data_IF_082851208596
#
_entry.id   IF_082851208596
#
_cell.length_a   1.000
_cell.length_b   1.000
_cell.length_c   1.000
_cell.angle_alpha   90.00
_cell.angle_beta   90.00
_cell.angle_gamma   90.00
#
_symmetry.space_group_name_H-M   'P 1'
#
loop_
_entity.id
_entity.type
_entity.pdbx_description
1 polymer ?
#
# COMPACT_ATOMS: atom_id res chain seq x y z
N UNK A 1 20.14 -7.22 -8.43
CA UNK A 1 20.68 -6.93 -7.37
C UNK A 1 19.73 -5.66 -7.54
N UNK A 2 18.73 -4.97 -6.74
CA UNK A 2 18.45 -3.84 -6.47
C UNK A 2 19.76 -2.83 -5.69
N UNK A 3 19.62 -2.03 -6.18
CA UNK A 3 20.88 -0.62 -6.02
C UNK A 3 20.66 -0.29 -4.48
N UNK A 4 21.66 -0.24 -3.71
CA UNK A 4 21.63 0.34 -2.24
C UNK A 4 20.67 1.61 -1.96
N UNK A 5 19.23 1.34 -1.61
CA UNK A 5 18.85 2.01 -0.86
C UNK A 5 19.47 2.96 0.25
N UNK A 6 20.15 4.57 0.05
CA UNK A 6 19.99 5.15 0.96
C UNK A 6 19.13 4.57 2.63
N UNK A 7 20.51 4.10 3.24
CA UNK A 7 19.70 3.66 5.14
C UNK A 7 18.76 4.68 5.20
N UNK A 8 17.36 4.66 5.72
CA UNK A 8 16.74 5.77 6.07
C UNK A 8 17.13 5.91 7.55
N UNK A 9 17.06 7.35 7.75
CA UNK A 9 17.77 7.65 9.07
C UNK A 9 16.41 7.75 10.05
N UNK A 10 16.56 7.27 11.19
CA UNK A 10 15.60 7.08 12.57
C UNK A 10 15.74 7.74 13.32
N UNK A 11 14.92 8.34 14.23
CA UNK A 11 14.47 9.50 14.73
C UNK A 11 13.99 8.76 16.26
N UNK A 12 14.51 9.30 17.26
CA UNK A 12 14.36 9.25 18.49
C UNK A 12 12.58 9.70 18.67
N UNK A 13 11.77 9.35 19.24
CA UNK A 13 10.00 10.20 19.25
C UNK A 13 10.36 11.55 20.20
N UNK A 14 11.49 11.80 20.71
CA UNK A 14 11.55 13.39 21.60
C UNK A 14 12.50 13.92 21.09
N UNK A 15 12.80 13.57 19.82
CA UNK A 15 14.08 14.25 19.47
C UNK A 15 14.14 14.85 17.38
N UNK A 16 12.60 14.77 17.40
CA UNK A 16 12.22 15.32 15.74
C UNK A 16 12.91 16.35 15.27
N UNK A 17 13.45 16.03 14.15
CA UNK A 17 14.18 17.23 13.10
C UNK A 17 13.37 18.12 12.68
N UNK A 18 14.08 19.35 12.67
CA UNK A 18 13.04 20.47 11.84
C UNK A 18 13.06 19.67 10.25
N UNK A 19 11.70 19.79 9.81
CA UNK A 19 11.40 19.37 8.86
C UNK A 19 11.67 20.54 7.73
N UNK A 20 12.16 19.98 6.62
CA UNK A 20 11.95 20.46 5.36
C UNK A 20 10.77 21.77 4.66
N UNK A 21 10.74 22.42 3.93
CA UNK A 21 9.83 23.34 3.49
C UNK A 21 8.10 22.10 2.70
N UNK A 22 9.09 20.65 2.01
CA UNK A 22 8.00 19.96 1.75
C UNK A 22 7.93 18.76 2.32
N UNK A 23 8.39 18.63 3.43
CA UNK A 23 8.35 17.38 4.30
C UNK A 23 7.29 18.02 5.31
N UNK A 24 6.25 16.05 5.30
CA UNK A 24 5.49 16.53 6.27
C UNK A 24 5.86 14.88 7.25
N UNK A 25 5.04 15.16 8.12
CA UNK A 25 4.98 13.54 9.21
C UNK A 25 3.64 13.11 9.19
N UNK A 26 3.39 11.55 8.75
CA UNK A 26 2.15 11.12 9.01
C UNK A 26 2.62 9.52 9.62
N UNK A 27 1.29 9.79 10.51
CA UNK A 27 1.48 8.14 10.81
C UNK A 27 1.79 7.18 9.91
N UNK A 28 2.35 5.75 9.90
CA UNK A 28 2.70 4.75 9.43
C UNK A 28 2.29 3.42 9.59
N UNK A 29 1.60 3.13 9.01
CA UNK A 29 0.33 1.57 8.70
C UNK A 29 0.91 0.37 8.10
N UNK A 30 2.26 -0.06 8.76
CA UNK A 30 3.15 -0.48 8.34
C UNK A 30 2.50 -2.64 8.30
N UNK A 31 2.14 -2.72 7.19
CA UNK A 31 1.53 -3.88 6.68
C UNK A 31 2.17 -4.83 5.87
N UNK A 32 2.01 -5.70 5.84
CA UNK A 32 2.50 -7.13 3.95
C UNK A 32 1.76 -7.06 3.45
N UNK A 33 0.69 -6.36 2.76
CA UNK A 33 -0.23 -6.19 1.91
C UNK A 33 -0.28 -4.64 1.38
N UNK A 34 -0.37 -4.48 -0.29
CA UNK A 34 -0.18 -3.22 -0.44
C UNK A 34 -1.72 -2.49 -1.08
N UNK A 35 -1.36 -1.31 -0.86
CA UNK A 35 -2.35 -0.17 -1.55
C UNK A 35 -1.89 0.18 -2.37
N UNK A 36 -2.31 0.52 -3.56
CA UNK A 36 -1.73 1.25 -4.73
C UNK A 36 -2.88 2.61 -4.60
N UNK A 37 -2.44 3.82 -5.46
CA UNK A 37 -3.76 4.75 -5.69
C UNK A 37 -4.78 4.39 -6.61
N UNK A 38 -6.03 4.91 -6.15
CA UNK A 38 -7.08 4.46 -6.83
C UNK A 38 -7.88 2.99 -6.25
N UNK A 39 -6.56 2.43 -4.95
CA UNK A 39 -7.12 1.25 -5.09
C UNK A 39 -7.66 1.34 -3.38
N UNK A 40 -8.90 0.17 -3.04
CA UNK A 40 -9.53 0.13 -2.17
C UNK A 40 -9.25 -1.19 -1.31
N UNK A 41 -9.25 -0.94 0.05
CA UNK A 41 -9.24 -2.33 1.16
C UNK A 41 -9.69 -2.21 2.49
N UNK A 42 -10.76 -3.18 2.38
CA UNK A 42 -11.22 -3.40 3.60
C UNK A 42 -10.01 -3.29 4.64
N UNK A 43 -10.12 -2.77 6.13
CA UNK A 43 -9.04 -2.63 6.71
C UNK A 43 -9.96 -3.54 8.38
N UNK A 44 -9.44 -3.82 9.16
CA UNK A 44 -9.36 -4.66 10.54
C UNK A 44 -8.27 -4.31 11.35
N UNK A 45 -8.38 -3.39 12.29
CA UNK A 45 -7.96 -2.58 13.85
C UNK A 45 -7.68 -3.33 14.76
N UNK A 46 -6.98 -4.24 15.49
CA UNK A 46 -7.32 -4.33 16.75
C UNK A 46 -5.91 -4.35 17.94
N UNK A 47 -5.13 -3.81 17.07
CA UNK A 47 -3.92 -3.36 18.07
C UNK A 47 -3.94 -2.25 18.58
N UNK A 48 -3.68 -2.25 19.87
CA UNK A 48 -4.03 -0.88 20.43
C UNK A 48 -2.60 0.10 19.86
N UNK A 49 -1.97 0.61 18.99
CA UNK A 49 -0.96 1.28 18.51
C UNK A 49 -1.47 2.05 17.16
N UNK A 50 -2.22 1.19 16.68
CA UNK A 50 -2.83 1.26 15.66
C UNK A 50 -4.72 1.77 15.79
N UNK A 51 -4.78 1.73 16.74
CA UNK A 51 -5.95 2.02 17.34
C UNK A 51 -5.25 3.29 17.63
N UNK A 52 -4.79 3.45 18.97
CA UNK A 52 -4.18 4.94 19.03
C UNK A 52 -3.78 6.02 17.70
N UNK A 53 -3.53 5.17 16.77
CA UNK A 53 -3.11 6.38 15.34
C UNK A 53 -4.62 6.54 14.87
N UNK A 54 -5.33 5.77 14.47
CA UNK A 54 -6.92 5.91 14.02
C UNK A 54 -7.61 7.03 14.64
N UNK A 55 -7.38 6.87 16.43
CA UNK A 55 -8.03 7.81 17.09
C UNK A 55 -7.18 9.33 16.59
N UNK A 56 -5.56 9.47 16.70
CA UNK A 56 -5.59 10.65 16.06
C UNK A 56 -5.42 11.15 14.99
N UNK A 57 -6.05 10.25 13.88
CA UNK A 57 -6.17 10.26 11.99
C UNK A 57 -7.30 11.10 12.00
N UNK A 58 -8.15 10.49 13.04
CA UNK A 58 -9.85 11.02 13.00
C UNK A 58 -10.13 12.17 13.67
N UNK A 59 -9.17 12.56 14.78
CA UNK A 59 -9.80 14.09 15.16
C UNK A 59 -8.62 14.77 14.93
N UNK A 60 -7.81 14.65 14.04
CA UNK A 60 -6.79 15.41 13.27
C UNK A 60 -7.41 15.37 11.95
N UNK A 61 -8.16 14.72 11.33
CA UNK A 61 -8.65 14.95 10.09
C UNK A 61 -7.75 14.69 9.00
N UNK A 62 -6.40 13.75 9.38
CA UNK A 62 -5.25 13.99 8.28
C UNK A 62 -5.28 12.42 8.28
N UNK A 63 -4.52 12.33 6.69
CA UNK A 63 -4.56 11.08 6.25
C UNK A 63 -3.39 10.03 6.99
N UNK A 64 -3.20 8.63 6.94
CA UNK A 64 -1.95 8.28 7.12
C UNK A 64 -1.39 7.97 6.15
N UNK A 65 0.17 7.03 6.06
CA UNK A 65 0.78 6.42 5.39
C UNK A 65 0.41 4.90 4.86
N UNK A 66 -0.02 4.37 4.65
CA UNK A 66 -0.24 2.77 4.25
C UNK A 66 1.67 2.03 3.40
N UNK A 67 2.05 1.54 4.61
CA UNK A 67 3.45 1.08 3.59
C UNK A 67 3.94 -0.35 4.14
N UNK A 68 4.69 -1.16 2.86
CA UNK A 68 5.16 -2.37 3.19
C UNK A 68 6.48 -2.62 4.05
N UNK A 69 5.77 -3.70 4.80
CA UNK A 69 7.38 -4.58 5.60
C UNK A 69 8.00 -4.78 5.10
N UNK A 70 9.76 -4.48 4.97
CA UNK A 70 10.63 -5.05 4.17
C UNK A 70 11.25 -6.13 5.12
N UNK A 71 11.05 -7.13 4.89
CA UNK A 71 11.80 -8.08 5.34
C UNK A 71 13.67 -8.87 5.60
N UNK A 72 13.93 -7.66 4.91
CA UNK A 72 15.28 -7.31 4.10
C UNK A 72 16.23 -6.44 5.68
N UNK A 73 15.51 -5.68 6.39
CA UNK A 73 15.44 -4.63 6.91
C UNK A 73 14.91 -5.45 8.61
N UNK A 74 16.27 -5.13 9.19
CA UNK A 74 16.12 -5.38 10.86
C UNK A 74 15.09 -4.68 11.46
N UNK A 75 14.27 -5.58 12.35
CA UNK A 75 13.26 -4.84 12.39
C UNK A 75 14.14 -3.27 13.95
N UNK A 76 13.08 -2.55 13.71
CA UNK A 76 13.24 -1.19 14.97
C UNK A 76 12.29 -1.22 15.91
N UNK A 77 13.16 -1.54 17.12
CA UNK A 77 12.33 -1.68 18.33
C UNK A 77 10.76 -3.14 18.10
N UNK A 78 11.20 -4.35 17.46
CA UNK A 78 10.25 -4.58 17.26
C UNK A 78 8.70 -4.67 16.05
N UNK A 79 9.24 -2.95 15.46
CA UNK A 79 8.30 -2.95 14.26
C UNK A 79 9.06 -2.70 12.88
N UNK A 80 7.97 -3.73 12.09
CA UNK A 80 8.84 -3.60 10.89
C UNK A 80 9.05 -2.53 10.40
N UNK A 81 10.26 -2.43 9.77
CA UNK A 81 11.09 -1.10 8.49
C UNK A 81 9.99 -1.49 7.23
N UNK A 82 9.33 -0.46 7.10
CA UNK A 82 8.83 -0.49 5.32
C UNK A 82 9.66 0.11 4.58
N UNK A 83 9.23 -0.30 3.71
CA UNK A 83 9.81 0.26 2.25
C UNK A 83 9.92 1.75 2.14
N UNK A 84 10.54 2.32 1.01
CA UNK A 84 10.67 3.57 1.45
C UNK A 84 9.68 4.49 0.28
N UNK A 85 9.15 3.95 -0.11
CA UNK A 85 7.69 4.72 -0.55
C UNK A 85 6.13 3.93 -0.19
N UNK A 86 5.08 4.65 -0.38
CA UNK A 86 3.56 4.52 0.12
C UNK A 86 2.55 5.27 -0.44
N UNK A 87 1.42 4.94 0.13
CA UNK A 87 0.37 5.87 -0.14
C UNK A 87 0.19 6.39 0.93
N UNK A 88 -0.74 7.92 0.41
CA UNK A 88 -1.51 8.32 1.56
C UNK A 88 -3.05 7.45 1.29
N UNK A 89 -3.34 7.42 2.44
CA UNK A 89 -4.83 6.58 3.27
C UNK A 89 -5.65 7.68 3.42
N UNK A 90 -6.60 7.83 2.79
CA UNK A 90 -8.15 8.39 3.07
C UNK A 90 -9.27 7.29 4.01
N UNK A 91 -9.29 7.30 4.75
CA UNK A 91 -10.74 6.68 5.68
C UNK A 91 -12.06 7.09 5.29
N UNK A 92 -12.48 6.14 4.93
CA UNK A 92 -14.47 5.88 4.49
C UNK A 92 -14.77 4.75 5.48
N UNK A 93 -16.44 5.13 5.77
CA UNK A 93 -16.84 3.48 6.12
C UNK A 93 -16.44 2.47 7.52
N UNK A 94 -16.23 3.76 8.45
CA UNK A 94 -15.18 3.20 9.82
C UNK A 94 -17.01 2.94 10.49
N UNK A 95 -16.71 1.96 11.39
CA UNK A 95 -17.27 0.95 12.09
C UNK A 95 -16.84 0.31 13.26
N UNK A 96 -17.61 0.29 14.21
CA UNK A 96 -16.87 -0.04 15.46
C UNK A 96 -17.73 -2.07 15.71
N UNK A 97 -16.74 -2.95 15.70
CA UNK A 97 -16.99 -4.16 15.84
C UNK A 97 -16.51 -4.57 16.85
N UNK A 98 -17.58 -4.37 18.28
CA UNK A 98 -16.61 -4.74 19.54
C UNK A 98 -15.43 -4.75 19.94
N UNK A 99 -14.20 -5.03 20.00
CA UNK A 99 -12.78 -4.54 19.88
C UNK A 99 -12.38 -4.26 18.85
N UNK A 100 -12.99 -4.49 17.43
CA UNK A 100 -11.97 -4.27 16.54
C UNK A 100 -12.52 -2.96 15.45
N UNK A 101 -11.84 -2.59 15.06
CA UNK A 101 -11.78 -0.96 14.08
C UNK A 101 -12.05 -1.69 12.78
N UNK A 102 -13.54 -1.38 12.05
CA UNK A 102 -13.49 -1.55 10.37
C UNK A 102 -13.39 -0.14 9.68
N UNK A 103 -12.79 -0.25 8.59
CA UNK A 103 -13.22 0.84 7.62
C UNK A 103 -12.45 0.37 6.45
N UNK A 104 -12.64 1.32 5.27
CA UNK A 104 -12.36 1.15 4.31
C UNK A 104 -11.47 2.29 3.83
N UNK A 105 -10.32 1.60 3.56
CA UNK A 105 -9.21 2.40 3.22
C UNK A 105 -9.07 2.40 1.53
N UNK A 106 -8.99 3.92 1.22
CA UNK A 106 -9.09 4.46 -0.39
C UNK A 106 -7.41 5.03 -0.38
N UNK A 107 -6.31 4.60 -1.42
CA UNK A 107 -5.09 4.40 -1.37
C UNK A 107 -4.99 5.88 -2.48
N UNK A 108 -4.56 6.95 -2.03
CA UNK A 108 -4.25 8.46 -2.58
C UNK A 108 -3.22 8.74 -3.01
N UNK A 109 -2.32 10.01 -2.55
CA UNK A 109 -1.08 10.02 -3.12
C UNK A 109 -0.38 9.68 -2.91
N UNK A 110 1.12 9.30 -3.52
CA UNK A 110 1.99 8.65 -3.19
C UNK A 110 3.30 9.55 -2.25
N UNK A 111 3.79 8.49 -1.54
CA UNK A 111 5.13 9.43 -0.90
C UNK A 111 6.14 8.82 -1.08
N UNK A 112 7.13 9.53 -0.83
CA UNK A 112 8.75 9.03 -0.40
C UNK A 112 8.65 8.80 1.54
N UNK A 113 9.64 7.91 1.75
CA UNK A 113 9.51 8.28 2.86
C UNK A 113 11.86 9.01 3.07
N UNK A 114 11.66 9.53 3.83
CA UNK A 114 13.19 10.31 4.03
C UNK A 114 13.57 9.87 5.10
N UNK A 115 12.80 9.81 6.21
CA UNK A 115 13.36 9.35 7.71
C UNK A 115 12.07 8.61 8.55
N UNK A 116 12.54 7.63 9.18
CA UNK A 116 11.19 6.97 10.40
C UNK A 116 11.69 7.77 11.74
N UNK A 117 10.62 7.96 12.56
CA UNK A 117 10.56 8.39 13.94
C UNK A 117 10.09 6.92 14.33
N UNK A 118 10.54 6.78 14.98
CA UNK A 118 10.52 5.34 16.55
C UNK A 118 8.88 5.85 17.21
N UNK A 119 8.57 4.28 17.60
CA UNK A 119 7.32 4.65 18.55
C UNK A 119 8.09 4.72 20.04
N UNK A 120 7.38 5.71 20.95
CA UNK A 120 7.78 5.99 22.11
C UNK A 120 7.97 5.00 23.09
N UNK A 121 7.33 3.98 23.05
CA UNK A 121 7.35 2.55 23.80
C UNK A 121 8.12 1.74 22.69
N UNK A 122 8.93 1.00 23.15
CA UNK A 122 9.58 -0.17 22.75
C UNK A 122 8.63 -1.55 23.46
N UNK A 123 8.45 -1.90 21.64
CA UNK A 123 7.08 -3.69 21.78
C UNK A 123 7.64 -4.66 23.11
N UNK A 124 8.94 -4.20 23.30
CA UNK A 124 9.13 -5.80 24.94
C UNK A 124 8.23 -5.10 26.05
N UNK A 125 7.22 -4.33 26.16
CA UNK A 125 6.40 -3.99 26.87
C UNK A 125 4.69 -4.51 26.21
N UNK A 126 4.80 -5.01 24.85
CA UNK A 126 3.78 -5.53 24.28
C UNK A 126 3.74 -7.49 24.98
N UNK A 127 4.92 -7.77 25.93
CA UNK A 127 4.72 -9.30 26.23
C UNK A 127 3.47 -10.04 25.58
N UNK A 128 3.45 -11.17 24.44
CA UNK A 128 2.55 -11.71 23.74
C UNK A 128 1.14 -11.78 24.06
N UNK A 129 0.53 -10.80 25.10
CA UNK A 129 -0.82 -10.05 25.37
C UNK A 129 -0.79 -8.61 25.35
N UNK A 130 -1.42 -8.19 24.52
CA UNK A 130 -1.14 -7.18 24.13
C UNK A 130 -2.19 -6.28 25.17
N UNK A 131 -1.75 -5.26 25.95
CA UNK A 131 -2.15 -4.83 26.72
C UNK A 131 -3.30 -3.61 26.46
N UNK A 132 -4.75 -3.54 26.79
CA UNK A 132 -5.69 -2.43 26.63
C UNK A 132 -4.75 -0.95 26.64
N UNK A 133 -5.40 -0.53 25.77
CA UNK A 133 -4.96 1.24 25.06
C UNK A 133 -4.96 1.79 26.83
N UNK A 134 -6.06 2.03 27.57
CA UNK A 134 -5.73 2.22 29.28
C UNK A 134 -4.92 1.98 29.92
N UNK A 135 -4.13 0.25 30.20
CA UNK A 135 -3.43 0.10 30.80
C UNK A 135 -1.93 0.58 30.03
N UNK A 136 -1.36 0.66 29.05
CA UNK A 136 -0.65 1.46 27.96
C UNK A 136 -0.43 2.87 28.55
N UNK A 137 -1.76 3.43 28.23
CA UNK A 137 -1.58 4.89 28.52
C UNK A 137 -1.46 5.71 30.33
N UNK A 138 -1.84 4.48 31.17
CA UNK A 138 -1.55 4.73 32.45
C UNK A 138 0.17 4.51 32.85
N UNK A 139 0.97 3.51 32.09
CA UNK A 139 2.25 3.38 32.11
C UNK A 139 3.03 4.33 31.29
N UNK A 140 2.34 5.04 30.45
CA UNK A 140 2.68 6.01 29.51
C UNK A 140 2.64 7.39 29.70
N UNK A 141 1.49 7.66 30.09
CA UNK A 141 1.36 9.42 30.27
C UNK A 141 2.33 9.47 31.34
N UNK A 142 2.63 9.27 32.28
CA UNK A 142 3.96 9.69 33.24
C UNK A 142 4.78 9.69 32.56
N UNK A 143 5.24 9.14 32.09
CA UNK A 143 6.89 9.25 31.21
C UNK A 143 6.55 10.30 30.04
N UNK A 144 6.21 10.13 29.24
CA UNK A 144 5.78 10.84 27.85
C UNK A 144 4.69 10.93 27.30
N UNK A 145 3.76 12.18 27.50
CA UNK A 145 2.37 12.45 27.24
C UNK A 145 2.14 12.34 25.84
N UNK A 146 2.85 12.66 24.95
CA UNK A 146 2.84 13.21 23.80
C UNK A 146 3.28 11.90 23.00
N UNK A 147 3.48 11.28 23.38
CA UNK A 147 4.06 10.10 22.48
C UNK A 147 3.27 9.13 21.77
N UNK A 148 3.63 8.90 20.73
CA UNK A 148 2.99 7.76 19.84
C UNK A 148 3.36 6.17 19.83
N UNK A 149 2.96 5.72 19.90
CA UNK A 149 3.09 4.10 20.02
C UNK A 149 3.23 3.36 18.55
N UNK A 150 2.74 3.86 17.56
CA UNK A 150 3.11 3.54 16.31
C UNK A 150 4.07 4.45 15.64
N UNK A 151 4.82 4.05 14.32
CA UNK A 151 5.92 4.51 13.59
C UNK A 151 5.47 5.85 12.97
N UNK A 152 5.72 6.86 12.69
CA UNK A 152 5.56 7.75 11.89
C UNK A 152 7.05 8.26 11.00
N UNK A 153 6.68 8.85 9.75
CA UNK A 153 7.19 8.74 8.79
C UNK A 153 7.57 10.64 8.44
N UNK A 154 8.71 10.76 8.53
CA UNK A 154 9.27 12.33 7.80
C UNK A 154 9.24 11.61 5.98
N UNK A 155 8.09 12.07 5.50
CA UNK A 155 7.78 11.73 4.15
C UNK A 155 7.69 12.72 3.16
N UNK A 156 7.81 12.84 1.99
CA UNK A 156 7.81 13.60 0.31
C UNK A 156 6.63 13.23 -0.09
N UNK A 157 5.59 13.72 -1.11
CA UNK A 157 5.11 13.68 -1.86
C UNK A 157 5.56 13.12 -3.46
N UNK A 158 5.29 12.41 -4.03
CA UNK A 158 5.66 12.09 -5.07
C UNK A 158 4.68 13.00 -6.06
N UNK A 159 5.26 13.67 -6.92
CA UNK A 159 4.35 14.40 -7.80
C UNK A 159 3.33 13.09 -9.09
N UNK A 160 2.13 13.87 -9.11
CA UNK A 160 1.55 12.76 -10.21
C UNK A 160 2.74 12.36 -11.55
N UNK A 161 1.87 11.18 -11.99
CA UNK A 161 2.84 11.13 -13.55
C UNK A 161 2.33 11.49 -14.24
N UNK A 162 3.60 11.90 -15.11
CA UNK A 162 3.85 12.89 -16.13
C UNK A 162 3.15 11.97 -17.77
N UNK A 163 2.84 12.57 -18.44
CA UNK A 163 2.94 12.55 -20.01
C UNK A 163 1.01 11.75 -20.00
N UNK A 164 0.77 11.29 -21.07
CA UNK A 164 -0.71 10.60 -21.11
C UNK A 164 -0.79 9.48 -22.03
N UNK A 165 -1.53 8.74 -21.63
CA UNK A 165 -1.52 7.68 -21.95
C UNK A 165 -2.25 6.85 -23.45
N UNK A 166 -1.38 7.16 -24.17
CA UNK A 166 -1.56 6.80 -25.90
C UNK A 166 -2.89 5.40 -25.79
N UNK A 167 -4.07 6.05 -26.78
CA UNK A 167 -5.24 4.94 -26.52
C UNK A 167 -4.58 3.52 -27.43
N UNK A 168 -3.83 3.41 -28.75
CA UNK A 168 -3.17 2.02 -28.79
C UNK A 168 -2.58 1.28 -27.48
N UNK A 169 -1.99 2.19 -27.07
CA UNK A 169 -0.98 1.63 -25.98
C UNK A 169 -2.07 0.90 -25.12
N UNK A 170 -3.00 1.91 -24.42
CA UNK A 170 -4.21 1.55 -23.72
C UNK A 170 -5.14 0.16 -24.18
N UNK A 171 -5.60 0.20 -25.28
CA UNK A 171 -5.96 -1.16 -26.01
C UNK A 171 -5.23 -2.10 -26.14
N UNK A 172 -4.65 -2.07 -25.84
CA UNK A 172 -3.13 -3.04 -26.26
C UNK A 172 -3.07 -3.95 -24.49
N UNK A 173 -3.01 -2.88 -23.74
CA UNK A 173 -3.00 -3.25 -22.06
C UNK A 173 -4.47 -4.53 -22.06
N UNK A 174 -5.36 -3.88 -22.61
CA UNK A 174 -6.70 -4.37 -21.84
C UNK A 174 -6.40 -5.49 -23.08
N UNK A 175 -6.12 -5.51 -23.83
CA UNK A 175 -6.04 -7.23 -24.91
C UNK A 175 -5.30 -8.06 -23.95
N UNK A 176 -4.17 -7.66 -23.45
CA UNK A 176 -3.13 -8.87 -22.57
C UNK A 176 -4.30 -8.84 -21.10
N UNK A 177 -4.91 -8.14 -20.79
CA UNK A 177 -5.67 -8.11 -19.57
C UNK A 177 -6.89 -9.27 -20.37
N UNK A 178 -7.39 -9.07 -20.88
CA UNK A 178 -8.75 -9.98 -21.64
C UNK A 178 -8.09 -11.37 -21.79
N UNK A 179 -7.00 -11.62 -22.71
CA UNK A 179 -6.66 -12.80 -22.58
C UNK A 179 -6.18 -13.69 -21.68
N UNK A 180 -6.02 -12.92 -20.23
CA UNK A 180 -5.13 -13.05 -18.98
C UNK A 180 -6.57 -14.19 -18.41
N UNK A 181 -7.93 -13.72 -18.15
CA UNK A 181 -8.89 -13.57 -17.94
C UNK A 181 -9.68 -14.90 -18.29
N UNK A 182 -9.18 -14.73 -20.26
CA UNK A 182 -9.83 -15.66 -21.08
C UNK A 182 -9.49 -16.98 -20.25
N UNK A 183 -8.07 -17.51 -20.57
CA UNK A 183 -7.38 -18.66 -19.77
C UNK A 183 -7.54 -18.93 -18.43
N UNK A 184 -7.92 -18.23 -17.74
CA UNK A 184 -7.86 -18.10 -16.36
C UNK A 184 -9.36 -19.11 -16.39
N UNK A 185 -10.35 -18.15 -16.61
CA UNK A 185 -12.16 -19.06 -17.30
C UNK A 185 -11.79 -20.17 -17.57
N UNK A 186 -11.24 -20.34 -18.89
CA UNK A 186 -11.07 -21.57 -19.20
C UNK A 186 -10.51 -22.61 -18.18
N UNK A 187 -9.31 -22.52 -17.48
CA UNK A 187 -9.24 -22.96 -16.32
C UNK A 187 -9.79 -23.85 -15.22
N UNK A 188 -10.68 -22.82 -15.07
CA UNK A 188 -11.57 -22.98 -13.96
C UNK A 188 -13.06 -23.57 -14.43
N UNK A 189 -13.72 -23.65 -15.70
CA UNK A 189 -14.11 -23.85 -16.35
C UNK A 189 -15.39 -23.30 -16.27
N UNK A 190 -15.50 -21.99 -16.19
CA UNK A 190 -16.33 -20.94 -15.52
C UNK A 190 -17.33 -20.67 -17.00
N UNK A 191 -18.29 -20.47 -16.88
CA UNK A 191 -19.43 -20.55 -17.97
C UNK A 191 -19.04 -18.81 -18.10
N UNK A 192 -18.31 -18.58 -19.22
CA UNK A 192 -18.33 -16.73 -19.29
C UNK A 192 -17.68 -16.78 -20.77
N UNK A 193 -18.35 -16.16 -21.59
CA UNK A 193 -17.83 -15.59 -22.97
C UNK A 193 -17.53 -14.67 -23.26
N UNK A 194 -16.72 -14.75 -24.11
CA UNK A 194 -15.69 -13.45 -24.78
C UNK A 194 -16.41 -12.23 -24.57
N UNK A 195 -17.82 -12.52 -25.19
CA UNK A 195 -18.51 -10.87 -25.05
C UNK A 195 -19.06 -10.70 -23.28
N UNK A 196 -18.83 -11.45 -22.40
CA UNK A 196 -18.89 -11.08 -21.21
C UNK A 196 -17.79 -10.35 -20.63
N UNK A 197 -16.44 -10.98 -21.12
CA UNK A 197 -15.28 -10.38 -20.31
C UNK A 197 -14.82 -8.75 -21.47
N UNK A 198 -14.87 -8.86 -22.55
CA UNK A 198 -15.14 -7.90 -23.43
C UNK A 198 -15.92 -6.46 -22.50
N UNK A 199 -17.46 -7.14 -22.14
CA UNK A 199 -18.20 -6.01 -21.34
C UNK A 199 -17.67 -6.10 -20.17
N UNK A 200 -17.49 -6.51 -19.26
CA UNK A 200 -16.87 -6.52 -17.97
C UNK A 200 -15.32 -5.43 -17.69
N UNK A 201 -14.46 -5.94 -18.80
CA UNK A 201 -13.39 -5.00 -18.84
C UNK A 201 -13.64 -3.75 -19.51
N UNK A 202 -14.46 -3.48 -20.51
CA UNK A 202 -14.82 -2.04 -20.70
C UNK A 202 -15.48 -1.40 -19.67
N UNK A 203 -16.44 -1.63 -19.23
CA UNK A 203 -17.10 -1.43 -17.88
C UNK A 203 -15.84 -0.78 -16.85
N UNK A 204 -15.53 -1.39 -16.47
CA UNK A 204 -14.25 -1.34 -15.47
C UNK A 204 -12.89 -0.12 -15.87
N UNK A 205 -13.13 -0.29 -17.32
CA UNK A 205 -11.92 0.66 -17.82
C UNK A 205 -11.92 1.75 -19.06
N UNK A 206 -13.00 2.29 -18.91
CA UNK A 206 -13.85 2.68 -20.05
C UNK A 206 -13.34 4.07 -21.21
N UNK A 207 -11.83 4.28 -20.06
CA UNK A 207 -11.22 5.49 -20.46
C UNK A 207 -9.59 5.43 -20.33
N UNK A 208 -8.55 5.67 -20.91
CA UNK A 208 -7.08 5.62 -20.75
C UNK A 208 -6.91 6.98 -19.93
N UNK A 209 -7.03 6.69 -18.68
CA UNK A 209 -6.75 7.81 -17.71
C UNK A 209 -6.16 7.24 -16.16
N UNK A 210 -5.05 8.08 -16.19
CA UNK A 210 -4.66 7.91 -14.32
C UNK A 210 -4.79 7.03 -13.78
N UNK A 211 -6.37 7.42 -13.18
CA UNK A 211 -6.76 6.88 -12.15
C UNK A 211 -7.77 4.99 -13.01
N UNK A 212 -7.75 4.90 -14.17
CA UNK A 212 -7.78 3.87 -14.44
C UNK A 212 -6.68 3.25 -14.79
N UNK A 213 -5.62 3.74 -14.89
CA UNK A 213 -4.26 2.72 -15.19
C UNK A 213 -4.09 2.40 -13.87
N UNK A 214 -3.93 3.16 -12.29
CA UNK A 214 -3.54 2.64 -11.30
C UNK A 214 -4.73 1.36 -10.95
N UNK A 215 -6.07 1.71 -11.24
CA UNK A 215 -6.71 0.12 -10.69
C UNK A 215 -6.16 -0.81 -11.56
N UNK A 216 -5.95 -0.90 -13.25
CA UNK A 216 -5.23 -1.84 -13.57
C UNK A 216 -4.43 -2.45 -13.24
N UNK A 217 -3.47 -1.34 -12.54
CA UNK A 217 -2.07 -1.98 -12.13
C UNK A 217 -2.06 -2.36 -10.69
N UNK A 218 -3.40 -2.07 -10.09
CA UNK A 218 -3.60 -2.50 -8.49
C UNK A 218 -4.25 -4.46 -8.82
N UNK A 219 -5.11 -4.71 -9.96
CA UNK A 219 -5.48 -5.86 -10.08
C UNK A 219 -4.15 -6.74 -10.68
N UNK A 220 -3.33 -6.31 -11.39
CA UNK A 220 -2.30 -7.12 -12.11
C UNK A 220 -0.85 -7.46 -10.80
N UNK A 221 -0.27 -5.99 -10.41
CA UNK A 221 0.68 -6.04 -9.80
C UNK A 221 0.64 -6.68 -8.01
N UNK A 222 1.24 -8.26 -8.21
CA UNK A 222 1.10 -8.81 -7.27
C UNK A 222 2.51 -8.74 -6.44
N UNK A 223 3.42 -8.59 -7.04
CA UNK A 223 4.86 -8.69 -6.39
C UNK A 223 5.01 -7.47 -5.81
N UNK A 224 5.76 -7.30 -4.56
CA UNK A 224 6.34 -6.33 -3.42
C UNK A 224 7.38 -5.18 -4.65
N UNK A 225 8.03 -5.90 -5.22
CA UNK A 225 9.06 -5.55 -6.54
C UNK A 225 8.28 -4.58 -7.27
N UNK A 226 7.21 -4.81 -7.95
CA UNK A 226 6.36 -4.75 -8.93
C UNK A 226 5.58 -3.30 -8.72
N UNK A 227 4.81 -3.36 -7.23
CA UNK A 227 4.10 -2.59 -6.52
C UNK A 227 4.74 -1.34 -6.27
N UNK A 228 6.21 -1.56 -5.56
CA UNK A 228 7.31 -0.64 -5.40
C UNK A 228 7.96 -0.11 -6.63
N UNK A 229 8.05 -1.05 -7.41
CA UNK A 229 8.71 -0.14 -8.63
C UNK A 229 7.74 0.92 -9.26
N UNK A 230 6.24 0.59 -9.08
CA UNK A 230 4.72 1.32 -9.96
C UNK A 230 5.20 2.79 -8.73
N UNK A 231 4.85 2.77 -7.69
CA UNK A 231 4.81 3.84 -6.82
C UNK A 231 6.01 4.55 -6.92
N UNK A 232 7.08 4.19 -7.29
CA UNK A 232 8.27 4.90 -7.91
C UNK A 232 8.30 5.38 -9.40
N UNK A 233 7.61 5.41 -10.06
CA UNK A 233 7.84 5.42 -11.56
C UNK A 233 7.13 7.18 -11.44
N UNK A 234 8.06 7.49 -12.52
CA UNK A 234 7.99 8.95 -12.82
C UNK A 234 6.67 9.63 -13.75
N UNK A 235 6.41 8.53 -15.36
CA UNK A 235 5.86 8.53 -15.64
C UNK A 235 4.69 7.23 -16.32
N UNK A 236 3.60 7.70 -17.14
CA UNK A 236 2.31 6.45 -17.29
C UNK A 236 3.08 5.46 -17.76
N UNK A 237 4.20 5.79 -18.62
CA UNK A 237 4.96 4.62 -19.83
C UNK A 237 5.34 3.17 -18.97
N UNK A 238 6.14 4.24 -17.52
CA UNK A 238 7.04 3.52 -16.80
C UNK A 238 5.86 2.15 -16.24
N UNK A 239 4.83 2.96 -15.61
CA UNK A 239 3.79 2.12 -15.19
C UNK A 239 3.09 1.01 -16.49
N UNK A 240 2.12 1.38 -17.60
CA UNK A 240 2.41 0.72 -18.71
C UNK A 240 3.18 -0.50 -18.75
N UNK A 241 4.20 0.03 -18.91
CA UNK A 241 5.10 -1.40 -18.55
C UNK A 241 5.11 -1.96 -18.10
N UNK A 242 5.55 -1.90 -16.43
CA UNK A 242 5.00 -2.82 -15.71
C UNK A 242 4.02 -4.16 -15.93
N UNK A 243 2.91 -2.90 -15.80
CA UNK A 243 1.69 -4.19 -16.02
C UNK A 243 1.84 -4.86 -16.91
N UNK A 244 2.38 -4.46 -18.55
CA UNK A 244 2.10 -5.70 -19.52
C UNK A 244 3.60 -5.99 -18.85
N UNK A 245 4.76 -6.37 -18.32
CA UNK A 245 5.40 -7.49 -18.22
C UNK A 245 5.07 -8.68 -17.79
N UNK A 246 3.93 -7.74 -16.32
CA UNK A 246 3.48 -8.96 -15.03
C UNK A 246 2.23 -9.69 -15.97
N UNK A 247 1.40 -8.84 -16.84
CA UNK A 247 0.47 -9.51 -17.57
C UNK A 247 0.92 -10.69 -18.57
N UNK A 248 2.26 -10.45 -19.00
CA UNK A 248 3.16 -11.67 -19.71
C UNK A 248 3.59 -12.46 -19.33
N UNK A 249 4.19 -12.43 -18.00
CA UNK A 249 4.57 -13.38 -16.90
C UNK A 249 3.46 -13.90 -16.29
N UNK A 250 2.25 -13.98 -16.10
CA UNK A 250 0.67 -14.46 -15.47
C UNK A 250 0.54 -15.31 -16.52
N UNK A 251 0.43 -14.95 -17.80
CA UNK A 251 0.06 -15.53 -18.94
C UNK A 251 1.40 -16.61 -19.41
N UNK A 252 1.76 -16.55 -19.16
CA UNK A 252 3.46 -17.69 -19.32
C UNK A 252 3.21 -18.63 -18.36
N UNK A 253 3.07 -18.55 -17.03
CA UNK A 253 3.17 -19.30 -15.99
C UNK A 253 1.82 -20.22 -15.91
N UNK A 254 0.39 -19.58 -16.54
CA UNK A 254 -0.89 -20.41 -16.55
C UNK A 254 -0.70 -21.51 -17.10
N UNK A 255 0.02 -20.83 -18.95
CA UNK A 255 0.13 -21.40 -19.99
C UNK A 255 0.90 -23.04 -19.65
N UNK A 256 2.13 -22.61 -19.08
CA UNK A 256 2.78 -23.89 -18.62
C UNK A 256 2.02 -24.57 -17.65
N UNK A 257 1.66 -24.43 -16.80
CA UNK A 257 0.47 -25.01 -16.02
C UNK A 257 -0.43 -25.93 -16.18
N UNK A 258 -0.69 -25.55 -17.71
CA UNK A 258 -1.36 -26.47 -18.31
C UNK A 258 -1.09 -27.56 -18.96
N UNK A 259 -0.10 -26.91 -19.73
CA UNK A 259 0.75 -28.24 -20.62
C UNK A 259 1.51 -29.24 -19.47
N UNK A 260 1.56 -29.10 -18.25
CA UNK A 260 2.16 -29.94 -17.21
C UNK A 260 1.01 -30.91 -16.66
N UNK A 261 -0.05 -30.58 -17.31
CA UNK A 261 -1.12 -31.33 -16.28
C UNK A 261 -1.99 -32.18 -17.32
N UNK A 262 -1.82 -31.36 -18.82
CA UNK A 262 -1.93 -32.69 -19.91
C UNK A 262 -1.08 -34.03 -19.82
#
# INVERSE_FOLDING_TARGET
>A
MLAGGEKMEIFNSRNIPNLKEEEIIVPLFTLDTFLLPEDQMMMRVFEPRYKQMLDDIVLDGLPYGHVISNPSMPELNGVSVPYDVGVLVEIDQFQEQGSNLLYLANGGERFRINSLIEPALKPEFFNSIFPSVDELVEEYVEEFPEGKLYVRGIIELIPDLTGEIDTKRWDYLLSLWKSYIEIIAQINEMDVTDLDIDNEVNNMFPIPEIKSLWKLAALILDSVEAQTLSLKAENVEEVCSLIESNIQKKISTVRLFRQSNE
#
